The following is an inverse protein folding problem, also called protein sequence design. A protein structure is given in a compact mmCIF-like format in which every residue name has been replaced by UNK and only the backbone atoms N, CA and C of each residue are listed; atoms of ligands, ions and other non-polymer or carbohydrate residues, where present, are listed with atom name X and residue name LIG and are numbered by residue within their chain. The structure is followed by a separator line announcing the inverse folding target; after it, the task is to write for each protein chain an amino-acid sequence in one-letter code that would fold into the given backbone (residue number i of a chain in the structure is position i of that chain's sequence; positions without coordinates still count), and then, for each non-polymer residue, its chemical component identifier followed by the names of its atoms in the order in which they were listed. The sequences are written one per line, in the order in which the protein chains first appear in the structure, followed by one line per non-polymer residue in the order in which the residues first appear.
data_IF_264871175468
#
_entry.id   IF_264871175468
#
_cell.length_a   1.000
_cell.length_b   1.000
_cell.length_c   1.000
_cell.angle_alpha   90.00
_cell.angle_beta   90.00
_cell.angle_gamma   90.00
#
_symmetry.space_group_name_H-M   'P 1'
#
loop_
_entity.id
_entity.type
_entity.pdbx_description
1 polymer ?
#
# COMPACT_ATOMS: atom_id res chain seq x y z
N UNK A 1 -17.71 22.72 -16.05
CA UNK A 1 -16.59 21.50 -15.26
C UNK A 1 -16.43 20.52 -16.65
N UNK A 2 -15.31 20.88 -17.46
CA UNK A 2 -15.29 19.90 -18.36
C UNK A 2 -14.96 18.43 -18.32
N UNK A 3 -15.59 17.77 -18.94
CA UNK A 3 -15.59 16.09 -19.09
C UNK A 3 -13.59 15.60 -18.88
N UNK A 4 -13.65 15.16 -17.85
CA UNK A 4 -12.48 14.26 -17.55
C UNK A 4 -12.60 13.17 -18.32
N UNK A 5 -12.12 13.18 -19.85
CA UNK A 5 -12.19 11.80 -20.53
C UNK A 5 -11.36 11.09 -19.86
N UNK A 6 -11.73 9.53 -19.98
CA UNK A 6 -11.38 8.28 -19.21
C UNK A 6 -10.31 7.86 -20.24
N UNK A 7 -9.26 7.97 -19.64
CA UNK A 7 -7.81 7.54 -20.46
C UNK A 7 -8.30 5.91 -19.84
N UNK A 8 -8.33 5.47 -21.09
CA UNK A 8 -8.26 4.05 -21.30
C UNK A 8 -6.75 3.02 -20.84
N UNK A 9 -6.35 2.42 -20.27
CA UNK A 9 -5.06 1.97 -20.00
C UNK A 9 -5.39 0.66 -20.73
N UNK A 10 -4.19 0.28 -21.31
CA UNK A 10 -3.96 -1.09 -21.99
C UNK A 10 -3.56 -2.57 -21.13
N UNK A 11 -4.12 -3.18 -21.73
CA UNK A 11 -4.03 -4.57 -20.64
C UNK A 11 -2.67 -4.61 -20.27
N UNK A 12 -1.35 -4.54 -21.25
CA UNK A 12 0.09 -4.45 -20.64
C UNK A 12 0.40 -3.16 -19.70
N UNK A 13 0.15 -2.30 -20.21
CA UNK A 13 0.29 -0.82 -18.92
C UNK A 13 -0.37 -1.49 -17.19
N UNK A 14 -1.72 -2.23 -17.69
CA UNK A 14 -2.16 -2.59 -16.43
C UNK A 14 -1.18 -4.05 -15.66
N UNK A 15 -1.07 -4.85 -16.45
CA UNK A 15 -0.25 -5.72 -15.82
C UNK A 15 1.21 -5.15 -15.72
N UNK A 16 1.90 -4.05 -15.61
CA UNK A 16 3.13 -3.60 -15.37
C UNK A 16 2.45 -2.64 -13.91
N UNK A 17 1.42 -2.23 -13.84
CA UNK A 17 1.28 -1.63 -12.47
C UNK A 17 0.82 -2.48 -11.74
N UNK A 18 0.63 -3.56 -12.26
CA UNK A 18 0.56 -4.62 -10.80
C UNK A 18 1.48 -5.29 -10.71
N UNK A 19 2.68 -5.39 -11.26
CA UNK A 19 3.71 -6.45 -11.40
C UNK A 19 4.80 -4.86 -10.91
N UNK A 20 4.77 -3.74 -10.95
CA UNK A 20 5.14 -2.87 -10.23
C UNK A 20 5.13 -2.70 -8.35
N UNK A 21 4.09 -2.54 -8.36
CA UNK A 21 3.03 -2.79 -7.44
C UNK A 21 3.52 -4.14 -6.05
N UNK A 22 3.73 -5.14 -7.05
CA UNK A 22 3.96 -6.31 -6.28
C UNK A 22 5.41 -6.23 -5.75
N UNK A 23 6.12 -6.02 -7.02
CA UNK A 23 7.99 -5.64 -6.47
C UNK A 23 8.40 -4.20 -5.64
N UNK A 24 7.02 -3.37 -5.25
CA UNK A 24 7.71 -2.22 -4.15
C UNK A 24 6.70 -2.83 -2.74
N UNK A 25 6.21 -3.94 -3.17
CA UNK A 25 5.34 -4.23 -1.62
C UNK A 25 6.22 -5.25 -1.16
N UNK A 26 6.99 -5.74 -1.93
CA UNK A 26 8.15 -6.92 -1.36
C UNK A 26 8.98 -6.11 -0.56
N UNK A 27 9.69 -4.99 -1.53
CA UNK A 27 10.90 -3.51 -0.73
C UNK A 27 10.41 -2.89 0.76
N UNK A 28 8.51 -3.07 0.32
CA UNK A 28 8.21 -2.45 1.51
C UNK A 28 8.43 -3.21 2.93
N UNK A 29 8.21 -4.37 2.87
CA UNK A 29 8.25 -5.68 4.24
C UNK A 29 9.72 -5.68 4.05
N UNK A 30 10.41 -5.56 2.86
CA UNK A 30 12.28 -5.60 3.54
C UNK A 30 12.23 -4.09 4.56
N UNK A 31 11.85 -2.79 4.04
CA UNK A 31 12.14 -1.74 4.64
C UNK A 31 11.41 -1.74 6.23
N UNK A 32 10.28 -2.71 6.05
CA UNK A 32 9.87 -2.78 7.85
C UNK A 32 11.01 -3.45 8.80
N UNK A 33 11.36 -4.62 7.92
CA UNK A 33 11.93 -5.59 8.69
C UNK A 33 13.38 -5.25 8.91
N UNK A 34 13.81 -4.37 8.38
CA UNK A 34 15.42 -3.77 8.06
C UNK A 34 14.80 -2.29 9.13
N UNK A 35 13.79 -1.54 9.47
CA UNK A 35 13.79 -0.50 10.05
C UNK A 35 13.28 -0.95 11.94
N UNK A 36 12.63 -2.26 11.44
CA UNK A 36 12.29 -2.49 12.87
C UNK A 36 13.55 -3.58 13.53
N UNK A 37 14.63 -3.95 13.07
CA UNK A 37 16.00 -4.41 13.48
C UNK A 37 16.82 -3.42 13.72
N UNK A 38 16.79 -2.36 12.93
CA UNK A 38 17.70 -1.53 13.72
C UNK A 38 17.52 -0.13 14.87
N UNK A 39 15.79 -0.45 15.20
CA UNK A 39 15.34 0.50 15.49
C UNK A 39 15.47 -0.30 17.36
N UNK A 40 14.94 -1.25 17.42
CA UNK A 40 15.23 -2.60 18.27
C UNK A 40 17.03 -2.45 18.70
N UNK A 41 17.88 -2.21 17.82
CA UNK A 41 19.28 -2.57 18.24
C UNK A 41 19.40 -0.98 18.23
N UNK A 42 19.89 -0.02 18.00
CA UNK A 42 20.23 1.03 18.15
C UNK A 42 19.30 1.79 19.22
N UNK A 43 18.43 1.91 19.85
CA UNK A 43 17.65 2.91 20.49
C UNK A 43 17.00 3.14 21.37
N UNK A 44 17.38 1.23 22.60
CA UNK A 44 16.69 1.56 23.33
C UNK A 44 14.85 1.55 23.51
N UNK A 45 14.38 2.10 22.74
CA UNK A 45 12.83 3.17 22.29
C UNK A 45 11.94 2.86 23.77
N UNK A 46 11.93 1.56 23.36
CA UNK A 46 10.86 0.78 24.59
C UNK A 46 11.23 1.60 25.93
N UNK A 47 12.11 1.01 27.06
CA UNK A 47 13.17 1.66 27.88
C UNK A 47 12.75 2.99 27.84
N UNK A 48 12.80 3.98 27.39
CA UNK A 48 12.79 5.65 27.30
C UNK A 48 11.30 5.84 27.09
N UNK A 49 10.71 5.25 26.37
CA UNK A 49 9.25 5.83 26.85
C UNK A 49 8.13 5.21 27.59
N UNK A 50 8.13 4.02 28.23
CA UNK A 50 7.22 3.85 28.92
C UNK A 50 5.90 3.20 28.39
N UNK A 51 5.71 3.44 27.07
CA UNK A 51 4.64 2.89 26.37
C UNK A 51 4.25 1.47 26.45
N UNK A 52 5.21 0.36 26.69
CA UNK A 52 5.06 -1.24 26.88
C UNK A 52 3.86 -1.17 27.81
N UNK A 53 3.77 -0.15 28.62
CA UNK A 53 2.60 -0.12 29.67
C UNK A 53 0.99 -0.17 28.98
N UNK A 54 1.14 0.78 27.61
CA UNK A 54 -0.15 1.37 27.04
C UNK A 54 -0.57 -0.04 26.09
N UNK A 55 0.19 -0.19 25.31
CA UNK A 55 0.35 -1.49 24.06
C UNK A 55 1.13 -2.96 24.40
N UNK A 56 1.37 -3.08 25.59
CA UNK A 56 0.97 -4.31 26.45
C UNK A 56 2.22 -5.11 25.65
N UNK A 57 2.98 -4.83 24.74
CA UNK A 57 3.45 -5.92 24.13
C UNK A 57 5.49 -5.13 23.62
N UNK A 58 6.58 -6.28 24.19
CA UNK A 58 8.09 -5.79 23.78
C UNK A 58 8.28 -4.68 22.93
N UNK A 59 7.57 -4.99 21.73
CA UNK A 59 7.83 -4.45 20.25
C UNK A 59 6.72 -3.47 19.66
N UNK A 60 5.80 -3.08 20.31
CA UNK A 60 4.72 -2.17 19.82
C UNK A 60 4.86 -1.09 19.56
N UNK A 61 5.73 -0.22 19.71
CA UNK A 61 6.54 0.82 18.92
C UNK A 61 6.99 1.29 17.97
N UNK A 62 8.40 0.30 18.30
CA UNK A 62 9.37 0.29 17.15
C UNK A 62 8.38 -0.19 15.57
N UNK A 63 7.66 -1.26 16.55
CA UNK A 63 7.04 -2.00 15.06
C UNK A 63 5.89 -1.62 14.09
N UNK A 64 5.45 -0.24 15.10
CA UNK A 64 4.53 0.72 14.81
C UNK A 64 5.32 1.94 14.10
N UNK A 65 6.51 2.22 14.28
CA UNK A 65 7.30 3.01 13.52
C UNK A 65 7.56 2.43 12.51
N UNK A 66 8.40 1.57 12.08
CA UNK A 66 8.87 0.29 11.48
C UNK A 66 7.82 0.42 10.11
N UNK A 67 6.29 -0.02 10.26
CA UNK A 67 5.24 -0.29 9.82
C UNK A 67 5.03 1.20 8.88
N UNK A 68 4.99 2.28 9.78
CA UNK A 68 4.37 3.57 8.95
C UNK A 68 5.62 4.02 8.17
N UNK A 69 6.81 3.79 8.52
CA UNK A 69 8.47 4.21 7.48
C UNK A 69 7.77 3.50 6.00
N UNK A 70 7.82 1.49 6.41
CA UNK A 70 6.66 1.07 5.17
C UNK A 70 6.44 1.28 3.97
N UNK A 71 4.87 1.66 5.46
CA UNK A 71 3.68 2.27 4.38
C UNK A 71 4.15 3.45 3.21
N UNK A 72 4.60 4.08 4.30
CA UNK A 72 4.93 5.74 3.16
C UNK A 72 6.19 5.37 2.31
N UNK A 73 7.12 4.62 2.45
CA UNK A 73 7.55 4.10 1.33
C UNK A 73 7.14 3.05 0.02
N UNK A 74 6.22 2.49 0.41
CA UNK A 74 5.44 1.61 -0.44
C UNK A 74 4.45 2.76 -1.16
N UNK A 75 4.38 3.48 -0.33
CA UNK A 75 3.05 4.43 -1.07
C UNK A 75 3.64 5.65 -2.24
N UNK A 76 4.86 6.17 -1.90
CA UNK A 76 5.77 6.74 -2.15
C UNK A 76 6.28 6.28 -3.91
N UNK A 77 6.78 4.83 -3.91
CA UNK A 77 7.33 4.03 -4.95
C UNK A 77 5.98 4.28 -5.94
N UNK A 78 5.21 4.00 -5.38
CA UNK A 78 3.93 3.21 -6.09
C UNK A 78 3.47 4.34 -6.69
N UNK A 79 2.85 5.63 -5.86
CA UNK A 79 2.57 6.88 -6.81
C UNK A 79 3.41 7.25 -7.70
N UNK A 80 4.43 6.93 -7.59
CA UNK A 80 5.42 7.96 -8.40
C UNK A 80 5.66 6.85 -10.03
N UNK A 81 6.27 5.84 -9.83
CA UNK A 81 6.49 4.76 -10.71
C UNK A 81 5.72 3.62 -11.32
N UNK A 82 4.57 3.17 -9.87
CA UNK A 82 3.43 2.01 -10.95
C UNK A 82 2.23 3.01 -10.95
N UNK A 83 1.42 3.47 -10.08
CA UNK A 83 0.49 4.71 -10.93
C UNK A 83 0.75 6.04 -11.34
N UNK A 84 1.86 5.94 -11.57
CA UNK A 84 2.12 7.58 -11.91
C UNK A 84 1.36 8.55 -11.68
N UNK A 85 1.33 8.94 -10.03
CA UNK A 85 -0.34 9.62 -9.78
C UNK A 85 0.10 10.88 -9.21
N UNK A 86 -0.42 11.98 -10.05
CA UNK A 86 -0.32 13.13 -8.82
C UNK A 86 -1.65 13.72 -7.70
N UNK A 87 -1.88 12.77 -7.29
CA UNK A 87 -2.89 12.74 -6.01
C UNK A 87 -2.23 13.21 -5.05
N UNK A 88 -3.15 14.00 -4.17
CA UNK A 88 -2.58 14.26 -2.89
C UNK A 88 -2.03 13.51 -1.93
N UNK A 89 -1.20 13.57 -1.69
CA UNK A 89 -0.80 12.52 -0.44
C UNK A 89 -1.32 12.35 0.76
N UNK A 90 -1.94 13.43 1.80
CA UNK A 90 -2.51 13.59 2.78
C UNK A 90 -4.21 12.79 2.72
N UNK A 91 -4.87 13.05 1.44
CA UNK A 91 -6.45 12.04 0.94
C UNK A 91 -5.83 10.94 0.57
N UNK A 92 -4.61 10.42 0.10
CA UNK A 92 -4.36 9.20 -0.21
C UNK A 92 -4.28 8.58 0.92
N UNK A 93 -3.22 8.76 1.62
CA UNK A 93 -3.11 8.21 2.85
C UNK A 93 -4.24 7.83 3.96
N UNK A 94 -4.51 8.99 4.28
CA UNK A 94 -6.31 8.72 5.15
C UNK A 94 -6.71 7.71 4.38
N UNK A 95 -7.37 7.56 3.20
CA UNK A 95 -7.87 6.07 2.41
C UNK A 95 -7.27 5.24 2.65
N UNK A 96 -6.33 5.10 2.78
CA UNK A 96 -5.43 3.77 2.99
C UNK A 96 -5.44 3.27 5.02
N UNK A 97 -5.36 4.38 5.90
CA UNK A 97 -5.53 4.69 7.25
C UNK A 97 -6.81 3.83 7.27
N UNK A 98 -8.04 4.37 6.87
CA UNK A 98 -9.37 4.20 6.47
C UNK A 98 -9.51 2.45 5.96
N UNK A 99 -8.79 2.20 5.29
CA UNK A 99 -9.37 0.69 4.78
C UNK A 99 -8.39 -0.13 5.87
N UNK A 100 -7.10 0.50 6.19
CA UNK A 100 -6.88 -0.71 7.48
C UNK A 100 -7.40 -0.44 9.18
N UNK A 101 -8.10 0.55 8.70
CA UNK A 101 -8.75 0.41 9.99
C UNK A 101 -10.40 -0.48 10.43
N UNK A 102 -11.16 -0.74 9.05
CA UNK A 102 -11.89 -1.58 8.88
C UNK A 102 -10.91 -3.43 8.37
N UNK A 103 -9.84 -3.62 7.55
CA UNK A 103 -9.23 -4.57 7.71
C UNK A 103 -8.89 -5.18 8.53
N UNK A 104 -8.05 -4.61 9.57
CA UNK A 104 -7.43 -4.98 10.91
C UNK A 104 -8.21 -5.87 11.50
N UNK A 105 -9.22 -5.46 12.40
CA UNK A 105 -10.44 -6.12 13.15
C UNK A 105 -10.92 -7.55 12.20
N UNK A 106 -11.09 -6.47 10.80
CA UNK A 106 -11.41 -8.28 10.23
C UNK A 106 -10.95 -8.95 10.18
N UNK A 107 -9.31 -8.94 10.09
CA UNK A 107 -8.32 -10.22 9.53
C UNK A 107 -8.19 -10.95 11.14
N UNK A 108 -7.92 -9.94 11.95
CA UNK A 108 -7.88 -10.79 13.58
C UNK A 108 -9.59 -11.58 13.68
N UNK A 109 -10.78 -11.20 13.01
CA UNK A 109 -11.80 -12.05 13.41
C UNK A 109 -11.66 -13.40 12.65
N UNK A 110 -11.61 -13.28 11.26
CA UNK A 110 -11.07 -14.44 10.69
C UNK A 110 -10.09 -15.70 11.09
N UNK A 111 -8.65 -14.78 11.91
CA UNK A 111 -8.20 -15.64 12.37
C UNK A 111 -7.91 -16.30 12.87
N UNK A 112 -8.59 -15.64 14.09
CA UNK A 112 -9.06 -16.32 15.63
C UNK A 112 -9.97 -17.33 15.03
N UNK A 113 -11.06 -17.15 14.60
CA UNK A 113 -11.89 -18.35 13.87
C UNK A 113 -11.72 -19.26 13.33
N UNK A 114 -10.35 -19.17 12.34
CA UNK A 114 -10.17 -20.57 11.77
C UNK A 114 -9.08 -21.28 12.26
N UNK A 115 -8.08 -20.75 13.32
CA UNK A 115 -6.98 -21.44 14.55
C UNK A 115 -8.14 -22.27 15.13
N UNK A 116 -8.97 -21.57 15.70
CA UNK A 116 -9.77 -22.06 16.87
C UNK A 116 -10.82 -23.15 15.94
N UNK A 117 -10.82 -23.61 15.06
CA UNK A 117 -11.38 -24.54 14.22
C UNK A 117 -10.29 -25.69 13.47
N UNK A 118 -8.88 -25.31 14.15
CA UNK A 118 -7.59 -26.32 13.71
C UNK A 118 -7.29 -25.76 12.81
N UNK A 119 -7.64 -25.10 12.01
CA UNK A 119 -6.32 -24.31 11.06
C UNK A 119 -4.91 -24.36 11.37
N UNK A 120 -4.09 -24.53 10.61
CA UNK A 120 -2.48 -24.41 11.05
C UNK A 120 -2.07 -23.04 11.01
N UNK A 121 -1.90 -22.39 12.05
CA UNK A 121 -1.31 -20.65 12.17
C UNK A 121 -0.63 -20.18 11.05
N UNK A 122 0.75 -21.07 10.17
CA UNK A 122 0.95 -20.15 9.19
C UNK A 122 0.49 -20.22 8.18
N UNK A 123 -0.53 -21.29 7.69
CA UNK A 123 -1.48 -20.99 6.27
C UNK A 123 -2.41 -20.10 6.66
N UNK A 124 -3.06 -19.56 7.88
CA UNK A 124 -3.74 -18.96 7.76
C UNK A 124 -3.67 -17.19 7.67
N UNK A 125 -1.56 -17.14 7.92
CA UNK A 125 -1.22 -15.79 8.23
C UNK A 125 -0.88 -15.62 6.74
N UNK A 126 -0.34 -16.77 6.18
CA UNK A 126 -0.15 -16.11 4.63
C UNK A 126 -1.36 -16.17 4.03
N UNK A 127 -2.33 -17.11 4.11
CA UNK A 127 -3.43 -16.39 3.46
C UNK A 127 -4.30 -15.01 3.91
N UNK A 128 -4.59 -14.82 5.20
CA UNK A 128 -4.45 -13.45 5.68
C UNK A 128 -3.14 -12.53 5.01
N UNK A 129 -2.18 -12.45 4.70
CA UNK A 129 -0.93 -11.82 3.95
C UNK A 129 -1.23 -11.73 2.57
N UNK A 130 -1.63 -12.72 1.69
CA UNK A 130 -2.11 -12.76 0.16
C UNK A 130 -3.60 -11.88 0.36
N UNK A 131 -4.67 -12.01 1.01
CA UNK A 131 -5.98 -11.46 1.00
C UNK A 131 -5.64 -9.83 1.02
N UNK A 132 -4.43 -9.02 1.91
CA UNK A 132 -4.07 -8.26 2.45
C UNK A 132 -3.61 -7.38 1.38
N UNK A 133 -2.75 -7.74 0.73
CA UNK A 133 -2.06 -7.82 -0.72
C UNK A 133 -3.02 -7.69 -1.49
N UNK A 134 -3.66 -8.34 -1.94
CA UNK A 134 -4.77 -8.24 -3.32
C UNK A 134 -5.75 -7.24 -2.94
N UNK A 135 -6.61 -6.92 -1.52
CA UNK A 135 -7.11 -6.05 -1.37
C UNK A 135 -6.69 -4.89 -1.76
N UNK A 136 -5.47 -4.74 -0.93
CA UNK A 136 -4.33 -3.46 -0.94
C UNK A 136 -4.92 -2.60 -2.42
N UNK A 137 -4.32 -3.32 -3.34
CA UNK A 137 -3.75 -3.48 -4.68
C UNK A 137 -5.48 -2.90 -5.11
N UNK A 138 -6.36 -3.46 -5.11
CA UNK A 138 -7.61 -3.15 -5.33
C UNK A 138 -7.89 -1.77 -4.88
N UNK A 139 -7.60 -1.69 -3.69
CA UNK A 139 -8.38 -0.32 -3.42
C UNK A 139 -7.26 0.98 -3.77
N UNK A 140 -5.82 0.86 -3.73
CA UNK A 140 -4.92 1.48 -4.50
C UNK A 140 -5.36 1.98 -5.57
N UNK A 141 -5.83 1.06 -7.24
CA UNK A 141 -6.41 0.59 -7.73
C UNK A 141 -7.89 1.93 -8.37
N UNK A 142 -8.88 1.35 -7.22
CA UNK A 142 -10.39 1.75 -7.58
C UNK A 142 -10.61 2.70 -6.79
N UNK A 143 -9.88 2.79 -5.67
CA UNK A 143 -10.13 4.00 -4.58
C UNK A 143 -9.34 5.30 -4.09
N UNK A 144 -8.02 4.70 -4.22
CA UNK A 144 -7.17 5.84 -4.56
C UNK A 144 -6.75 6.80 -5.68
N UNK A 145 -6.16 5.80 -5.79
CA UNK A 145 -5.70 6.34 -7.56
C UNK A 145 -6.93 6.35 -8.71
N UNK A 146 -8.43 5.85 -8.64
CA UNK A 146 -9.60 5.25 -9.29
C UNK A 146 -9.32 6.55 -10.62
N UNK A 147 -9.09 7.68 -10.80
CA UNK A 147 -9.13 9.26 -11.61
C UNK A 147 -7.74 9.79 -11.50
N UNK A 148 -6.64 9.12 -11.20
CA UNK A 148 -5.42 9.66 -10.86
C UNK A 148 -4.50 8.64 -11.28
N UNK A 149 -4.45 7.97 -12.15
CA UNK A 149 -3.58 6.77 -12.68
C UNK A 149 -3.22 7.70 -14.16
N UNK A 150 -1.60 7.51 -14.08
CA UNK A 150 -0.86 8.70 -15.47
C UNK A 150 -1.51 10.35 -15.32
N UNK A 151 -1.71 10.33 -14.38
CA UNK A 151 -1.93 12.41 -14.22
C UNK A 151 -0.47 12.84 -13.98
N UNK A 152 0.56 12.34 -13.63
CA UNK A 152 1.62 12.93 -13.45
C UNK A 152 2.29 13.50 -14.77
N UNK A 153 3.60 14.07 -14.75
CA UNK A 153 3.99 14.59 -15.98
C UNK A 153 4.68 12.96 -16.34
N UNK A 154 5.58 12.55 -16.22
CA UNK A 154 5.85 10.95 -16.25
C UNK A 154 5.02 10.38 -16.63
N UNK A 155 3.47 10.49 -16.30
CA UNK A 155 2.27 10.22 -16.79
C UNK A 155 1.88 9.73 -18.15
N UNK A 156 1.63 11.77 -18.42
CA UNK A 156 1.56 12.12 -19.58
C UNK A 156 1.90 11.99 -20.44
N UNK A 157 3.67 12.01 -20.24
CA UNK A 157 4.59 11.60 -21.47
C UNK A 157 4.29 10.30 -21.91
N UNK A 158 4.39 9.25 -20.99
CA UNK A 158 4.19 8.13 -21.92
C UNK A 158 2.68 7.47 -22.54
N UNK A 159 1.29 8.43 -22.29
CA UNK A 159 0.47 8.30 -22.72
C UNK A 159 0.61 9.15 -23.70
N UNK A 160 1.44 10.08 -24.20
CA UNK A 160 1.94 10.84 -25.38
C UNK A 160 2.45 10.19 -26.64
N UNK A 161 3.60 9.69 -25.83
CA UNK A 161 4.17 8.82 -26.46
C UNK A 161 3.57 7.06 -27.37
N UNK A 162 2.57 6.72 -26.70
CA UNK A 162 1.72 5.87 -26.77
C UNK A 162 0.55 6.25 -27.52
N UNK A 163 0.73 7.58 -28.00
CA UNK A 163 -0.35 7.96 -29.32
C UNK A 163 -1.85 8.35 -28.32
N UNK A 164 -2.34 7.52 -26.87
CA UNK A 164 -3.46 7.73 -25.98
C UNK A 164 -4.01 9.38 -25.93
N UNK A 165 -2.74 10.25 -25.79
CA UNK A 165 -3.11 11.52 -25.54
C UNK A 165 -3.53 12.50 -27.00
N UNK A 166 -3.48 11.76 -28.37
CA UNK A 166 -3.45 12.53 -29.55
C UNK A 166 -4.87 12.13 -29.81
N UNK A 167 -5.36 11.06 -29.47
CA UNK A 167 -7.16 10.62 -29.79
C UNK A 167 -7.87 11.68 -28.83
N UNK A 168 -7.50 11.88 -28.10
CA UNK A 168 -8.99 12.75 -27.15
C UNK A 168 -8.52 14.88 -27.35
N UNK A 169 -8.14 15.16 -28.30
CA UNK A 169 -8.29 16.18 -28.93
C UNK A 169 -8.85 16.09 -30.46
N UNK A 170 -9.03 14.87 -30.91
CA UNK A 170 -9.72 14.61 -32.19
C UNK A 170 -11.20 14.12 -32.26
N UNK A 171 -11.90 14.02 -30.78
CA UNK A 171 -13.46 14.41 -30.41
C UNK A 171 -14.12 15.42 -30.05
#
# INVERSE_FOLDING_TARGET
MGKKSKISLTKRQNKLIALKYFLFSISAGVIEFVSCAVLNEFTDLEKVTGLDEIFGNEYGLTYFIALALSVIWNFTLNRKFAFKSAANVPIAMLKVFGFYAVFAPLSIFWTVRLTDAGWNEYIVLVLTMVVNFVTEFLFWRFVVYRNQIYTNEDGRRELLENGQLLDEQSD
#
